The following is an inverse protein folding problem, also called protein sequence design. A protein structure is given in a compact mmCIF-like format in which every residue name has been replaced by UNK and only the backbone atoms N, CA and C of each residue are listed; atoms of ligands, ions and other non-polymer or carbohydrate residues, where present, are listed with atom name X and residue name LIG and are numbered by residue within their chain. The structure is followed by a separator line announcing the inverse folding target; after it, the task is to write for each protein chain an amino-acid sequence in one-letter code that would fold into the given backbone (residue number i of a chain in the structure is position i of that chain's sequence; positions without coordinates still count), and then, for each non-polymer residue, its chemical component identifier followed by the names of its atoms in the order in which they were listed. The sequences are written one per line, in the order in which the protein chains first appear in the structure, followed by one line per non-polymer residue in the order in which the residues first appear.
data_IF_354134191425
#
_entry.id   IF_354134191425
#
_cell.length_a   1.000
_cell.length_b   1.000
_cell.length_c   1.000
_cell.angle_alpha   90.00
_cell.angle_beta   90.00
_cell.angle_gamma   90.00
#
_symmetry.space_group_name_H-M   'P 1'
#
loop_
_entity.id
_entity.type
_entity.pdbx_description
1 polymer ?
#
# COMPACT_ATOMS: atom_id res chain seq x y z
N UNK A 1 -8.46 1.07 -1.72
CA UNK A 1 -7.43 0.74 -0.92
C UNK A 1 -7.45 0.06 0.46
N UNK A 2 -7.82 -1.03 1.01
CA UNK A 2 -7.61 -1.43 2.08
C UNK A 2 -6.43 -1.56 2.99
N UNK A 3 -6.33 -1.87 3.92
CA UNK A 3 -4.92 -2.62 4.76
C UNK A 3 -5.00 -3.82 4.69
N UNK A 4 -6.04 -4.76 4.33
CA UNK A 4 -5.63 -5.71 4.71
C UNK A 4 -5.38 -6.13 2.73
N UNK A 5 -5.77 -5.29 1.99
CA UNK A 5 -5.26 -5.29 0.66
C UNK A 5 -3.71 -4.69 0.58
N UNK A 6 -3.32 -4.20 1.57
CA UNK A 6 -1.96 -3.76 1.43
C UNK A 6 -0.82 -4.90 1.95
N UNK A 7 -1.39 -5.59 3.10
CA UNK A 7 -0.73 -6.70 3.36
C UNK A 7 -0.69 -7.65 2.14
N UNK A 8 -2.39 -7.98 1.51
CA UNK A 8 -1.99 -9.15 0.88
C UNK A 8 -0.40 -8.70 -0.46
N UNK A 9 -1.05 -7.37 -0.88
CA UNK A 9 -0.11 -6.64 -2.00
C UNK A 9 1.12 -7.47 -1.43
N UNK A 10 1.74 -6.98 -0.07
CA UNK A 10 3.07 -6.88 0.25
C UNK A 10 3.67 -8.13 0.04
N UNK A 11 2.79 -9.58 0.29
CA UNK A 11 2.83 -10.93 0.06
C UNK A 11 2.84 -11.07 -1.19
N UNK A 12 2.15 -10.76 -1.94
CA UNK A 12 2.51 -11.04 -3.15
C UNK A 12 3.97 -10.76 -3.97
N UNK A 13 4.40 -9.74 -3.68
CA UNK A 13 5.37 -9.06 -4.11
C UNK A 13 6.54 -9.75 -3.14
N UNK A 14 6.52 -10.30 -1.82
CA UNK A 14 7.79 -10.80 -1.05
C UNK A 14 8.17 -9.46 -0.36
N UNK A 15 7.49 -8.41 -0.37
CA UNK A 15 8.30 -7.06 0.29
C UNK A 15 7.60 -6.93 1.69
N UNK A 16 8.47 -6.56 2.15
CA UNK A 16 8.56 -6.26 3.92
C UNK A 16 7.70 -4.85 3.76
N UNK A 17 7.23 -4.22 5.47
CA UNK A 17 6.71 -3.03 5.34
C UNK A 17 8.07 -2.16 5.16
N UNK A 18 8.98 -2.36 5.66
CA UNK A 18 10.43 -1.37 5.42
C UNK A 18 10.99 -1.43 3.71
N UNK A 19 10.29 -2.27 2.86
CA UNK A 19 10.51 -2.31 1.39
C UNK A 19 9.22 -1.42 1.16
N UNK A 20 8.27 -1.23 1.52
CA UNK A 20 6.85 -0.62 0.89
C UNK A 20 7.31 0.91 0.99
N UNK A 21 7.79 1.24 2.27
CA UNK A 21 7.92 2.52 2.67
C UNK A 21 8.97 3.31 2.33
N UNK A 22 10.46 2.83 1.93
CA UNK A 22 11.20 2.99 1.49
C UNK A 22 10.81 3.26 -0.28
N UNK A 23 10.09 2.36 -1.29
CA UNK A 23 9.99 2.58 -2.18
C UNK A 23 8.78 3.32 -3.13
N UNK A 24 7.81 3.55 -1.70
CA UNK A 24 6.91 4.43 -2.12
C UNK A 24 7.08 5.87 -1.49
N UNK A 25 8.18 6.32 -0.85
CA UNK A 25 8.91 7.71 -0.34
C UNK A 25 8.58 7.94 0.94
N UNK A 26 7.71 7.23 1.67
CA UNK A 26 7.11 7.35 2.98
C UNK A 26 8.22 6.36 3.80
N UNK A 27 7.66 5.62 5.31
CA UNK A 27 8.21 4.80 5.91
C UNK A 27 7.73 3.63 6.68
N UNK A 28 8.68 2.91 7.19
CA UNK A 28 8.21 1.79 7.73
C UNK A 28 6.59 1.82 8.68
N UNK A 29 6.89 2.88 9.41
CA UNK A 29 6.01 3.51 10.16
C UNK A 29 4.83 3.86 9.87
N UNK A 30 4.86 4.79 8.31
CA UNK A 30 4.05 4.98 8.22
C UNK A 30 2.76 3.98 7.13
N UNK A 31 3.72 3.01 6.87
CA UNK A 31 3.13 1.99 6.27
C UNK A 31 2.14 0.46 7.37
N UNK A 32 3.12 0.71 8.61
CA UNK A 32 2.71 -0.22 9.82
C UNK A 32 1.16 0.71 10.86
N UNK A 33 1.37 2.02 10.06
CA UNK A 33 0.30 2.52 10.99
C UNK A 33 -1.35 2.54 10.08
N UNK A 34 -1.05 2.38 8.56
CA UNK A 34 -2.14 2.37 7.55
C UNK A 34 -2.47 0.94 7.94
N UNK A 35 -1.35 -0.43 8.07
CA UNK A 35 -1.85 -1.56 7.54
C UNK A 35 -2.52 -2.25 8.96
N UNK A 36 -2.21 -1.40 10.39
CA UNK A 36 -3.10 -1.51 11.57
C UNK A 36 -4.38 -0.88 11.76
N UNK A 37 -4.36 0.04 11.28
CA UNK A 37 -5.54 1.13 11.92
C UNK A 37 -6.40 1.63 10.37
N UNK A 38 -5.79 1.42 9.08
CA UNK A 38 -6.36 2.24 8.02
C UNK A 38 -5.97 3.46 7.99
N UNK A 39 -5.28 4.40 8.62
CA UNK A 39 -4.78 5.58 9.10
C UNK A 39 -3.25 5.89 8.81
N UNK A 40 -2.86 6.66 8.45
CA UNK A 40 -1.41 6.92 8.46
C UNK A 40 -1.05 7.99 9.65
N UNK A 41 -0.15 7.42 10.40
CA UNK A 41 0.04 8.47 11.73
C UNK A 41 0.98 9.81 10.92
N UNK A 42 0.40 11.02 11.17
CA UNK A 42 0.96 12.24 10.77
C UNK A 42 1.63 13.11 11.74
N UNK A 43 2.30 13.24 11.68
CA UNK A 43 3.05 14.26 13.03
C UNK A 43 3.04 16.19 12.52
N UNK A 44 2.82 16.12 10.47
CA UNK A 44 3.10 17.57 10.22
C UNK A 44 1.70 18.08 9.68
N UNK A 45 0.60 17.22 9.35
CA UNK A 45 -0.77 17.80 9.26
C UNK A 45 -1.73 17.10 8.27
N UNK A 46 -2.74 16.98 7.90
CA UNK A 46 -3.59 15.76 7.29
C UNK A 46 -3.35 15.68 5.63
N UNK A 47 -2.94 16.94 5.11
CA UNK A 47 -2.04 16.56 3.08
C UNK A 47 -1.52 15.51 3.76
N UNK A 48 -0.79 15.20 4.58
CA UNK A 48 0.35 13.96 4.36
C UNK A 48 -0.02 12.53 4.16
N UNK A 49 -1.31 12.27 5.28
CA UNK A 49 -2.11 11.04 4.90
C UNK A 49 -2.40 11.02 3.43
N UNK A 50 -3.07 11.76 3.11
CA UNK A 50 -3.47 11.36 1.61
C UNK A 50 -2.70 11.50 0.97
N UNK A 51 -1.33 11.93 0.53
CA UNK A 51 -0.05 12.05 -0.36
C UNK A 51 0.20 10.43 -0.15
N UNK A 52 0.40 10.19 1.26
CA UNK A 52 1.55 8.66 1.51
C UNK A 52 0.39 7.71 0.92
N UNK A 53 -1.01 7.72 1.56
CA UNK A 53 -1.50 6.38 1.29
C UNK A 53 -1.44 6.37 -0.58
N UNK A 54 -2.04 7.75 -1.03
CA UNK A 54 -1.67 7.62 -2.50
C UNK A 54 -0.51 7.09 -3.04
N UNK A 55 0.59 7.19 -2.30
CA UNK A 55 2.29 7.04 -2.86
C UNK A 55 1.90 5.60 -2.28
N UNK A 56 1.84 4.97 -1.71
CA UNK A 56 1.72 3.35 -1.76
C UNK A 56 1.13 2.84 -2.55
N UNK A 57 -0.10 3.24 -2.81
CA UNK A 57 -1.19 2.57 -3.90
C UNK A 57 -0.65 3.05 -5.01
N UNK A 58 0.08 3.70 -5.33
CA UNK A 58 0.61 4.04 -6.42
C UNK A 58 2.36 3.15 -6.77
N UNK A 59 2.60 2.90 -6.01
CA UNK A 59 3.84 2.33 -5.56
C UNK A 59 3.57 0.60 -5.95
N UNK A 60 2.37 0.26 -5.41
CA UNK A 60 1.95 -1.34 -5.37
C UNK A 60 1.29 -1.83 -7.20
N UNK A 61 0.79 -0.42 -7.49
CA UNK A 61 0.56 -0.59 -8.61
C UNK A 61 1.36 -0.67 -9.93
N UNK A 62 2.11 0.17 -9.60
CA UNK A 62 3.34 0.00 -10.45
C UNK A 62 4.48 -0.97 -10.25
N UNK A 63 4.35 -1.75 -9.28
CA UNK A 63 5.07 -3.05 -8.94
C UNK A 63 4.02 -4.30 -9.58
N UNK A 64 2.92 -4.20 -10.09
CA UNK A 64 2.08 -5.40 -11.20
C UNK A 64 0.62 -5.30 -10.22
N UNK A 65 0.39 -4.87 -9.24
CA UNK A 65 -0.82 -5.19 -8.45
C UNK A 65 -2.16 -5.00 -8.64
N UNK A 66 -2.27 -5.20 -8.91
CA UNK A 66 -4.25 -4.65 -9.22
C UNK A 66 -5.74 -4.85 -8.06
N UNK A 67 -6.05 -3.90 -7.74
CA UNK A 67 -6.52 -3.77 -6.47
C UNK A 67 -8.34 -4.21 -7.09
N UNK A 68 -9.06 -5.53 -6.81
CA UNK A 68 -10.78 -5.34 -6.79
C UNK A 68 -10.98 -4.76 -6.38
N UNK A 69 -12.13 -3.65 -6.59
CA UNK A 69 -13.54 -2.53 -6.03
C UNK A 69 -13.87 -3.68 -4.58
N UNK A 70 -13.81 -2.89 -3.39
CA UNK A 70 -14.19 -3.12 -2.25
C UNK A 70 -15.55 -4.04 -2.28
N UNK A 71 -16.21 -3.95 -3.36
CA UNK A 71 -18.06 -4.57 -3.19
C UNK A 71 -17.54 -5.68 -4.05
N UNK A 72 -16.91 -5.86 -4.71
CA UNK A 72 -16.33 -7.47 -5.14
C UNK A 72 -15.12 -8.12 -4.59
N UNK A 73 -15.03 -7.51 -3.05
CA UNK A 73 -14.81 -8.62 -2.33
C UNK A 73 -13.33 -8.33 -1.67
N UNK A 74 -13.22 -7.27 -2.29
CA UNK A 74 -11.63 -6.72 -1.67
C UNK A 74 -10.32 -6.99 -2.14
N UNK A 75 -10.32 -8.08 -2.59
CA UNK A 75 -8.85 -9.03 -3.03
C UNK A 75 -8.53 -8.13 -3.87
N UNK A 76 -6.73 -8.93 -3.68
CA UNK A 76 -5.60 -8.12 -4.69
C UNK A 76 -5.50 -9.25 -5.26
N UNK A 77 -4.64 -8.60 -6.45
CA UNK A 77 -3.84 -10.00 -7.17
C UNK A 77 -2.34 -8.81 -8.28
N UNK A 78 -1.74 -10.22 -8.26
CA UNK A 78 -0.07 -9.77 -8.58
C UNK A 78 -0.88 -9.38 -10.44
N UNK A 79 -0.38 -9.05 -11.31
CA UNK A 79 -0.50 -8.62 -12.81
C UNK A 79 1.12 -9.51 -13.19
N UNK A 80 0.86 -10.45 -13.96
CA UNK A 80 1.79 -10.74 -14.57
C UNK A 80 3.03 -10.20 -15.56
N UNK A 81 3.50 -8.91 -15.18
CA UNK A 81 3.86 -8.07 -16.16
C UNK A 81 5.11 -8.96 -16.77
N UNK A 82 4.50 -8.87 -18.19
CA UNK A 82 5.80 -9.38 -19.53
C UNK A 82 6.97 -8.64 -19.33
N UNK A 83 8.34 -9.39 -19.33
CA UNK A 83 9.14 -8.33 -19.81
C UNK A 83 9.12 -7.78 -20.90
#
# INVERSE_FOLDING_TARGET
MTPDQVKAARALLGWSMSRLGMRSGTSVHTVRSFEQTGRVASMYGRTDQVDAVAAIGATLEAAGIEFAPENGGGGVQLRKSDP
#
